data_IF_381796923567
#
_entry.id   IF_381796923567
#
_cell.length_a   1.000
_cell.length_b   1.000
_cell.length_c   1.000
_cell.angle_alpha   90.00
_cell.angle_beta   90.00
_cell.angle_gamma   90.00
#
_symmetry.space_group_name_H-M   'P 1'
#
loop_
_entity.id
_entity.type
_entity.pdbx_description
1 polymer ?
#
# COMPACT_ATOMS: atom_id res chain seq x y z
N UNK A 1 6.72 -9.44 7.61
CA UNK A 1 7.17 -8.65 5.82
C UNK A 1 7.82 -9.41 4.87
N UNK A 2 8.74 -10.30 5.20
CA UNK A 2 10.03 -11.35 4.39
C UNK A 2 8.75 -11.89 3.65
N UNK A 3 7.43 -12.77 3.49
CA UNK A 3 6.85 -13.28 2.91
C UNK A 3 6.54 -12.19 2.14
N UNK A 4 5.85 -11.45 1.92
CA UNK A 4 5.62 -10.43 0.59
C UNK A 4 6.96 -9.58 0.23
N UNK A 5 7.75 -9.30 0.89
CA UNK A 5 9.09 -8.47 0.29
C UNK A 5 9.53 -10.07 -0.72
N UNK A 6 9.49 -11.64 -0.36
CA UNK A 6 9.58 -12.21 -1.61
C UNK A 6 9.25 -12.26 -2.49
N UNK A 7 7.54 -11.95 -2.69
CA UNK A 7 6.30 -11.89 -4.03
C UNK A 7 7.49 -10.69 -4.48
N UNK A 8 7.63 -9.12 -4.01
CA UNK A 8 8.12 -8.26 -4.69
C UNK A 8 9.34 -8.03 -4.96
N UNK A 9 10.64 -8.90 -4.60
CA UNK A 9 11.78 -9.16 -4.80
C UNK A 9 12.28 -9.34 -6.74
N UNK A 10 11.18 -10.29 -7.09
CA UNK A 10 11.52 -10.92 -8.51
C UNK A 10 11.29 -9.23 -9.38
N UNK A 11 9.99 -8.29 -9.05
CA UNK A 11 9.18 -7.71 -9.71
C UNK A 11 10.09 -6.46 -9.58
N UNK A 12 10.68 -6.15 -8.38
CA UNK A 12 11.36 -4.92 -8.34
C UNK A 12 13.32 -5.25 -9.35
N UNK A 13 13.47 -6.20 -9.27
CA UNK A 13 14.46 -6.81 -9.60
C UNK A 13 14.26 -6.46 -11.49
N UNK A 14 13.40 -6.66 -12.09
CA UNK A 14 12.97 -6.77 -13.48
C UNK A 14 12.76 -5.40 -13.30
N UNK A 15 12.10 -4.34 -12.69
CA UNK A 15 11.45 -2.98 -13.11
C UNK A 15 12.17 -2.01 -12.56
N UNK A 16 13.49 -2.28 -12.02
CA UNK A 16 14.48 -1.44 -11.60
C UNK A 16 15.74 -0.81 -13.03
N UNK A 17 15.59 0.93 -12.92
CA UNK A 17 17.24 1.02 -13.37
C UNK A 17 18.13 0.53 -13.40
N UNK A 18 19.13 0.14 -14.44
CA UNK A 18 20.29 -0.99 -14.04
C UNK A 18 21.45 0.25 -13.02
N UNK A 19 20.96 1.55 -12.67
CA UNK A 19 21.66 2.26 -11.80
C UNK A 19 20.73 2.14 -10.81
N UNK A 20 20.02 1.84 -10.56
CA UNK A 20 18.95 1.58 -8.91
C UNK A 20 19.77 0.60 -8.20
N UNK A 21 19.96 0.91 -7.21
CA UNK A 21 20.27 -0.30 -5.64
C UNK A 21 19.50 -1.67 -5.96
N UNK A 22 19.32 -2.69 -5.39
CA UNK A 22 18.50 -4.42 -5.75
C UNK A 22 17.38 -3.81 -4.46
N UNK A 23 16.49 -4.23 -4.23
CA UNK A 23 15.00 -3.97 -3.74
C UNK A 23 15.58 -5.08 -2.56
N UNK A 24 15.43 -4.54 -1.57
CA UNK A 24 15.64 -5.10 0.33
C UNK A 24 14.37 -4.48 0.96
N UNK A 25 13.99 -5.81 1.80
CA UNK A 25 13.08 -5.20 3.12
C UNK A 25 14.53 -4.91 4.30
N UNK A 26 13.80 -3.48 4.77
CA UNK A 26 14.76 -3.38 6.04
C UNK A 26 13.44 -2.90 7.28
N UNK A 27 13.92 -3.62 8.10
CA UNK A 27 12.30 -3.85 9.14
C UNK A 27 11.28 -3.62 8.97
N UNK A 28 10.44 -2.83 8.54
CA UNK A 28 9.18 -2.68 8.16
C UNK A 28 8.62 -1.81 6.59
N UNK A 29 10.26 -1.83 6.27
CA UNK A 29 10.52 -0.65 4.79
C UNK A 29 10.88 -1.43 4.02
N UNK A 30 10.12 -0.80 2.43
CA UNK A 30 10.79 -1.17 0.87
C UNK A 30 11.63 -0.46 0.78
N UNK A 31 13.00 -0.62 0.31
CA UNK A 31 13.79 0.23 0.23
C UNK A 31 14.96 0.11 -1.04
N UNK A 32 15.42 0.87 -1.79
CA UNK A 32 16.44 0.89 -2.39
C UNK A 32 17.54 1.71 -1.79
N UNK A 33 18.70 0.36 -1.40
CA UNK A 33 19.77 0.43 -0.38
C UNK A 33 18.90 1.45 0.71
N UNK A 34 19.32 2.75 0.61
CA UNK A 34 18.69 3.57 2.33
C UNK A 34 17.72 4.37 2.09
N UNK A 35 17.29 4.41 0.72
CA UNK A 35 16.02 5.48 0.49
C UNK A 35 15.08 4.56 0.56
N UNK A 36 13.67 4.68 1.08
CA UNK A 36 12.38 3.92 1.54
C UNK A 36 11.27 4.97 0.30
N UNK A 37 11.15 4.01 -0.27
CA UNK A 37 9.97 3.86 -1.44
C UNK A 37 8.77 2.85 -0.65
N UNK A 38 8.65 2.19 -0.16
CA UNK A 38 7.17 1.59 0.01
C UNK A 38 7.06 1.17 2.33
N UNK A 39 5.87 1.44 2.36
CA UNK A 39 6.01 1.34 3.58
C UNK A 39 4.64 0.41 4.03
N UNK A 40 5.39 -0.43 5.14
CA UNK A 40 4.02 -1.57 5.18
C UNK A 40 2.85 -1.47 6.67
N UNK A 41 2.03 -1.81 6.43
CA UNK A 41 1.00 -2.38 7.81
C UNK A 41 0.65 -3.73 7.68
N UNK A 42 -0.07 -4.19 8.67
CA UNK A 42 -0.28 -5.57 9.36
C UNK A 42 -1.49 -5.37 10.09
N UNK A 43 -2.71 -5.77 10.10
CA UNK A 43 -3.39 -6.05 10.88
C UNK A 43 -3.80 -7.89 10.86
N UNK A 44 -3.90 -7.91 11.93
CA UNK A 44 -4.08 -9.53 12.13
C UNK A 44 -5.47 -9.84 13.02
N UNK A 45 -6.52 -10.91 12.92
CA UNK A 45 -7.19 -11.61 13.70
C UNK A 45 -7.13 -12.90 13.56
N UNK A 46 -8.26 -13.42 14.24
CA UNK A 46 -7.81 -14.73 14.50
C UNK A 46 -7.75 -15.78 13.83
N UNK A 47 -8.05 -15.68 12.72
CA UNK A 47 -8.06 -17.09 11.13
C UNK A 47 -7.25 -16.07 10.09
N UNK A 48 -6.89 -14.62 10.28
CA UNK A 48 -7.07 -14.18 9.08
C UNK A 48 -5.74 -12.66 9.33
N UNK A 49 -5.19 -12.28 7.99
CA UNK A 49 -4.64 -11.28 8.32
C UNK A 49 -4.70 -10.61 6.93
N UNK A 50 -4.83 -9.34 6.60
CA UNK A 50 -4.32 -8.35 5.55
C UNK A 50 -2.93 -7.62 6.37
N UNK A 51 -2.44 -7.75 4.54
CA UNK A 51 -0.62 -6.93 4.55
C UNK A 51 -1.33 -5.57 3.61
N UNK A 52 -1.05 -4.81 3.38
CA UNK A 52 -1.20 -3.89 3.10
C UNK A 52 0.22 -2.83 2.78
N UNK A 53 0.64 -2.32 1.68
CA UNK A 53 1.79 -1.96 1.22
C UNK A 53 1.14 -0.93 0.69
N UNK A 54 2.00 0.59 0.91
CA UNK A 54 1.95 1.90 -0.01
C UNK A 54 3.31 2.23 -0.82
N UNK A 55 2.89 2.07 -1.65
CA UNK A 55 4.57 2.36 -2.44
C UNK A 55 4.28 4.10 -3.18
N UNK A 56 5.10 4.73 -2.66
CA UNK A 56 5.65 6.38 -3.27
C UNK A 56 5.81 6.16 -4.70
N UNK A 57 4.81 5.91 -5.47
CA UNK A 57 5.13 6.43 -7.29
C UNK A 57 5.58 7.57 -7.34
N UNK A 58 5.07 8.59 -6.91
CA UNK A 58 5.75 9.84 -7.43
C UNK A 58 5.22 10.86 -6.16
N UNK A 59 6.08 12.10 -5.69
CA UNK A 59 5.51 13.19 -4.97
C UNK A 59 6.08 14.20 -4.91
N UNK A 60 5.62 15.28 -3.93
CA UNK A 60 5.91 16.90 -3.93
C UNK A 60 7.29 16.91 -2.97
N UNK A 61 7.88 17.22 -3.12
CA UNK A 61 8.87 17.09 -1.59
C UNK A 61 8.07 18.34 -0.72
N UNK A 62 7.94 19.08 -0.89
CA UNK A 62 7.44 20.26 -0.75
C UNK A 62 5.98 19.87 0.24
N UNK A 63 5.62 19.02 0.05
CA UNK A 63 4.42 18.29 0.44
C UNK A 63 4.76 17.47 1.74
N UNK A 64 5.80 16.83 1.79
CA UNK A 64 6.90 16.17 2.62
C UNK A 64 7.08 17.20 3.73
N UNK A 65 7.10 18.39 3.75
CA UNK A 65 7.72 19.11 4.88
C UNK A 65 6.47 18.92 5.97
N UNK A 66 5.28 18.65 5.65
CA UNK A 66 4.14 18.81 6.51
C UNK A 66 4.21 17.88 7.78
N UNK A 67 4.56 16.67 7.13
CA UNK A 67 4.97 16.12 8.16
C UNK A 67 5.93 15.97 9.20
N UNK A 68 5.81 15.85 10.70
CA UNK A 68 6.57 15.72 11.36
C UNK A 68 7.63 14.30 11.94
N UNK A 69 8.44 14.30 11.90
CA UNK A 69 9.71 12.86 12.45
C UNK A 69 8.42 12.08 13.35
N UNK A 70 8.47 10.92 12.95
CA UNK A 70 7.52 10.34 13.67
C UNK A 70 8.41 9.86 15.17
N UNK A 71 8.14 9.27 16.80
CA UNK A 71 8.97 9.12 17.43
C UNK A 71 9.34 7.95 17.33
N UNK A 72 8.58 6.64 16.66
CA UNK A 72 8.58 5.44 16.69
C UNK A 72 9.92 5.20 14.75
N UNK A 73 10.72 5.38 14.85
CA UNK A 73 11.64 5.24 13.58
C UNK A 73 12.02 4.33 13.46
N UNK A 74 12.28 3.62 11.95
CA UNK A 74 13.29 2.91 12.07
C UNK A 74 14.84 3.44 12.11
N UNK A 75 15.92 2.46 12.85
CA UNK A 75 17.13 2.73 13.01
C UNK A 75 17.99 3.02 12.09
N UNK A 76 17.82 2.68 10.90
CA UNK A 76 18.34 2.93 9.81
C UNK A 76 18.29 4.22 8.98
N UNK A 77 17.21 4.97 9.73
CA UNK A 77 16.83 6.40 9.28
C UNK A 77 17.83 7.37 9.58
N UNK A 78 18.21 7.09 10.89
CA UNK A 78 19.88 8.03 10.96
C UNK A 78 19.21 9.36 11.42
N UNK A 79 17.87 9.55 11.86
CA UNK A 79 17.27 11.20 11.97
C UNK A 79 17.46 12.27 10.89
N UNK A 80 17.13 11.26 9.46
CA UNK A 80 17.10 12.15 7.72
C UNK A 80 16.19 12.38 7.79
N UNK A 81 15.95 13.65 7.49
CA UNK A 81 14.57 14.42 6.91
C UNK A 81 13.38 13.63 5.64
N UNK A 82 12.53 13.75 5.85
CA UNK A 82 11.77 13.18 4.85
C UNK A 82 12.15 13.20 3.36
N UNK A 83 12.73 14.47 2.69
CA UNK A 83 13.66 14.57 1.84
C UNK A 83 15.13 13.60 1.44
N UNK A 84 15.83 13.63 2.59
CA UNK A 84 17.01 12.59 2.61
C UNK A 84 16.86 11.18 2.78
N UNK A 85 15.35 11.06 3.10
CA UNK A 85 15.22 9.03 3.86
C UNK A 85 14.38 8.79 2.63
N UNK A 86 13.48 9.26 1.84
CA UNK A 86 12.48 8.79 0.70
C UNK A 86 12.79 8.95 -0.75
N UNK A 87 12.52 8.29 -1.63
CA UNK A 87 12.66 8.13 -2.82
C UNK A 87 11.15 7.63 -3.46
N UNK A 88 11.32 8.26 -4.97
CA UNK A 88 9.94 8.13 -5.69
C UNK A 88 10.44 6.82 -6.50
N UNK A 89 9.74 6.01 -6.62
CA UNK A 89 9.30 4.74 -7.32
C UNK A 89 9.77 5.07 -8.60
N UNK A 90 9.14 6.01 -9.20
CA UNK A 90 9.21 6.61 -10.85
C UNK A 90 10.25 6.62 -11.34
N UNK A 91 11.43 7.51 -10.14
CA UNK A 91 12.84 7.52 -10.47
C UNK A 91 13.63 6.73 -10.59
N UNK A 92 13.65 5.65 -9.96
CA UNK A 92 13.86 4.20 -10.42
C UNK A 92 13.52 3.24 -11.38
N UNK A 93 12.09 3.86 -11.60
CA UNK A 93 11.63 2.54 -13.01
C UNK A 93 11.98 3.61 -14.22
N UNK A 94 12.67 2.33 -15.19
CA UNK A 94 12.87 3.28 -16.90
C UNK A 94 11.85 3.99 -17.24
N UNK A 95 12.11 5.44 -18.04
CA UNK A 95 11.25 6.25 -18.50
C UNK A 95 10.17 6.71 -17.47
N UNK A 96 9.96 6.14 -16.03
CA UNK A 96 8.92 6.32 -15.25
C UNK A 96 7.93 5.42 -15.78
N UNK A 97 7.35 4.36 -16.64
CA UNK A 97 6.24 3.51 -16.82
C UNK A 97 6.03 3.18 -15.74
N UNK A 98 4.65 3.78 -15.16
CA UNK A 98 3.63 3.28 -14.42
C UNK A 98 3.45 1.76 -14.75
N UNK A 99 3.04 1.83 -16.26
CA UNK A 99 2.44 0.42 -16.53
C UNK A 99 3.25 -0.93 -16.55
N UNK A 100 4.75 -0.34 -17.21
CA UNK A 100 5.59 -1.74 -16.39
C UNK A 100 5.40 -2.17 -14.69
N UNK A 101 5.20 -1.43 -13.83
CA UNK A 101 4.70 -1.71 -12.44
C UNK A 101 3.68 -3.07 -12.17
N UNK A 102 2.58 -2.29 -12.98
CA UNK A 102 1.44 -3.45 -13.41
C UNK A 102 1.61 -5.04 -14.11
N UNK A 103 2.16 -4.84 -14.52
CA UNK A 103 2.12 -5.73 -15.83
C UNK A 103 3.52 -6.47 -15.36
N UNK A 104 4.17 -6.08 -14.52
CA UNK A 104 5.67 -6.95 -13.35
C UNK A 104 4.82 -7.77 -12.41
N UNK A 105 4.18 -6.71 -11.51
CA UNK A 105 3.14 -7.67 -10.70
C UNK A 105 2.22 -8.54 -10.94
N UNK A 106 1.40 -8.41 -12.03
CA UNK A 106 0.76 -9.46 -12.66
C UNK A 106 1.71 -10.81 -13.25
N UNK A 107 2.72 -10.29 -13.79
CA UNK A 107 3.31 -11.56 -13.96
C UNK A 107 3.71 -12.72 -12.82
N UNK A 108 4.30 -11.73 -11.82
CA UNK A 108 4.49 -12.09 -10.38
C UNK A 108 4.10 -12.95 -10.06
N UNK A 109 2.81 -12.29 -9.90
CA UNK A 109 1.49 -13.08 -9.08
C UNK A 109 1.05 -14.17 -9.77
N UNK A 110 0.94 -14.54 -10.78
CA UNK A 110 0.65 -15.32 -12.02
C UNK A 110 1.40 -16.66 -11.58
N UNK A 111 2.92 -16.51 -11.37
CA UNK A 111 3.53 -17.22 -10.83
C UNK A 111 2.99 -18.37 -9.50
N UNK A 112 2.47 -17.41 -8.78
CA UNK A 112 2.07 -18.13 -7.15
C UNK A 112 0.55 -18.48 -7.05
N UNK A 113 0.09 -17.67 -7.81
CA UNK A 113 -1.79 -17.58 -7.59
C UNK A 113 -2.33 -17.79 -9.13
N UNK A 114 -3.32 -18.00 -9.57
CA UNK A 114 -4.47 -18.30 -10.46
C UNK A 114 -5.23 -16.55 -10.68
N UNK A 115 -4.56 -15.65 -11.30
CA UNK A 115 -5.08 -14.29 -11.62
C UNK A 115 -5.71 -14.30 -12.90
N UNK A 116 -7.00 -13.73 -12.63
CA UNK A 116 -7.98 -13.35 -13.82
C UNK A 116 -7.98 -11.54 -13.73
N UNK A 117 -7.82 -10.89 -14.67
CA UNK A 117 -8.57 -9.59 -14.91
C UNK A 117 -10.09 -9.56 -14.81
N UNK A 118 -10.82 -9.20 -13.96
CA UNK A 118 -11.85 -8.79 -13.55
C UNK A 118 -12.24 -7.35 -13.00
N UNK A 119 -13.35 -6.81 -13.95
CA UNK A 119 -14.08 -5.49 -13.55
C UNK A 119 -14.03 -5.13 -12.16
N UNK A 120 -14.11 -4.21 -11.65
CA UNK A 120 -14.59 -3.50 -9.97
C UNK A 120 -15.89 -4.14 -9.78
N UNK A 121 -16.85 -4.41 -11.22
CA UNK A 121 -18.44 -4.18 -10.65
C UNK A 121 -18.50 -5.77 -10.76
N UNK A 122 -17.61 -7.02 -11.63
CA UNK A 122 -17.39 -8.18 -11.78
C UNK A 122 -17.02 -8.71 -10.51
N UNK A 123 -15.66 -8.11 -9.67
CA UNK A 123 -15.03 -8.56 -8.51
C UNK A 123 -16.11 -8.02 -7.37
N UNK A 124 -17.18 -7.01 -7.29
CA UNK A 124 -17.68 -6.67 -6.33
C UNK A 124 -18.93 -7.95 -6.21
N UNK A 125 -19.57 -8.31 -7.68
CA UNK A 125 -20.75 -8.94 -7.27
C UNK A 125 -20.31 -10.69 -7.43
N UNK A 126 -19.31 -11.16 -7.29
CA UNK A 126 -18.89 -12.34 -7.18
C UNK A 126 -18.28 -12.36 -5.84
N UNK A 127 -17.92 -11.41 -5.17
CA UNK A 127 -16.57 -11.97 -3.88
C UNK A 127 -17.95 -11.09 -2.74
N UNK A 128 -18.95 -10.42 -3.10
CA UNK A 128 -19.49 -9.35 -1.83
C UNK A 128 -20.61 -10.63 -1.99
N UNK A 129 -21.54 -10.23 -3.02
CA UNK A 129 -23.05 -11.30 -3.15
C UNK A 129 -22.68 -12.43 -3.46
N UNK A 130 -21.81 -12.66 -3.96
CA UNK A 130 -22.33 -14.63 -4.25
C UNK A 130 -21.36 -15.21 -2.77
N UNK A 131 -20.31 -14.72 -2.56
CA UNK A 131 -19.48 -16.07 -1.52
C UNK A 131 -19.25 -15.25 0.01
N UNK A 132 -19.55 -13.49 -0.15
CA UNK A 132 -19.51 -13.38 1.11
C UNK A 132 -21.07 -12.97 2.07
N UNK A 133 -22.13 -13.46 1.03
CA UNK A 133 -23.37 -13.17 1.17
C UNK A 133 -24.17 -11.72 1.38
N UNK A 134 -23.21 -10.44 0.32
CA UNK A 134 -23.80 -9.65 0.23
C UNK A 134 -23.32 -8.44 0.96
N UNK A 135 -23.11 -7.19 1.06
CA UNK A 135 -22.36 -6.28 1.73
C UNK A 135 -23.20 -5.65 3.32
N UNK A 136 -24.19 -6.70 3.23
CA UNK A 136 -25.18 -6.72 4.76
C UNK A 136 -24.48 -7.55 5.72
N UNK A 137 -24.42 -8.77 5.81
CA UNK A 137 -23.78 -10.02 5.99
C UNK A 137 -22.43 -9.85 6.25
N UNK A 138 -21.96 -8.99 5.42
CA UNK A 138 -20.72 -8.71 5.87
C UNK A 138 -20.27 -7.27 6.55
N UNK A 139 -21.03 -6.72 7.00
CA UNK A 139 -21.33 -5.34 7.78
C UNK A 139 -21.65 -5.49 8.93
N UNK A 140 -22.64 -6.62 9.70
CA UNK A 140 -23.18 -7.47 10.11
C UNK A 140 -21.66 -7.93 11.63
N UNK A 141 -20.67 -9.05 10.04
CA UNK A 141 -19.34 -9.94 10.73
C UNK A 141 -18.43 -8.70 11.00
N UNK A 142 -18.45 -7.54 10.23
CA UNK A 142 -17.27 -6.37 9.99
C UNK A 142 -17.39 -5.79 11.54
N UNK A 143 -16.36 -5.37 11.95
CA UNK A 143 -16.30 -4.45 12.95
C UNK A 143 -15.96 -3.05 12.69
N UNK A 144 -16.45 -3.02 11.47
CA UNK A 144 -16.64 -1.94 10.18
C UNK A 144 -17.74 -0.79 10.45
N UNK A 145 -17.98 -0.46 11.08
CA UNK A 145 -19.28 0.69 11.37
C UNK A 145 -19.01 1.24 9.61
N UNK A 146 -20.37 1.21 9.05
CA UNK A 146 -20.54 1.82 7.86
C UNK A 146 -20.84 3.15 8.85
N UNK A 147 -20.50 4.10 8.53
CA UNK A 147 -21.47 5.34 8.62
C UNK A 147 -21.67 5.91 7.08
N UNK A 148 -23.44 6.22 7.09
CA UNK A 148 -23.27 6.70 5.77
C UNK A 148 -22.72 8.68 6.13
N UNK A 149 -22.53 8.86 4.98
CA UNK A 149 -22.85 10.73 4.39
C UNK A 149 -24.01 11.63 5.34
N UNK A 150 -24.72 11.27 5.65
CA UNK A 150 -26.26 11.36 6.02
C UNK A 150 -25.50 11.61 7.74
N UNK A 151 -25.15 10.67 8.07
CA UNK A 151 -24.68 10.30 9.44
C UNK A 151 -23.34 11.24 10.02
N UNK A 152 -22.89 11.53 8.96
CA UNK A 152 -21.64 12.47 9.42
C UNK A 152 -21.98 13.75 9.27
N UNK A 153 -22.46 14.47 8.60
CA UNK A 153 -23.07 15.25 8.13
C UNK A 153 -24.26 15.85 9.50
N UNK A 154 -24.75 14.78 10.10
CA UNK A 154 -25.78 15.38 11.46
C UNK A 154 -24.78 15.50 12.59
N UNK A 155 -23.39 14.70 12.44
CA UNK A 155 -22.29 15.05 13.10
C UNK A 155 -21.73 16.51 13.63
N UNK A 156 -21.79 16.86 11.89
CA UNK A 156 -20.86 18.09 12.38
C UNK A 156 -21.93 19.24 12.38
N UNK A 157 -23.64 19.24 12.43
CA UNK A 157 -24.41 19.78 12.52
C UNK A 157 -24.27 20.15 14.48
N UNK A 158 -24.31 19.64 15.28
CA UNK A 158 -24.44 19.45 16.50
C UNK A 158 -22.85 19.80 16.92
N UNK A 159 -21.46 19.82 16.31
CA UNK A 159 -20.71 20.76 16.68
C UNK A 159 -20.24 22.45 16.64
N UNK A 160 -22.02 22.80 16.17
CA UNK A 160 -22.23 24.39 15.80
C UNK A 160 -22.96 24.67 16.83
N UNK A 161 -22.94 24.40 17.86
CA UNK A 161 -24.36 24.69 18.74
C UNK A 161 -23.42 24.78 20.13
N UNK A 162 -21.91 24.62 20.65
CA UNK A 162 -21.49 25.25 21.62
C UNK A 162 -20.11 26.20 21.29
#
# INVERSE_FOLDING_TARGET
MEWTAGLYRPVFERLRSAQTKPFELRENDYVFGSLKFGGNAQSIVKDRWLHHTSFLWDFQRSNMEYLTLPERRPEYRQDRSHSSFLTSLKDHTPQGDRLALFRELELELGSHFRVQAASEPDVRSDVVERRLGGMEAWGEKARTRQVSPAEELSKLDNHSRC
#
